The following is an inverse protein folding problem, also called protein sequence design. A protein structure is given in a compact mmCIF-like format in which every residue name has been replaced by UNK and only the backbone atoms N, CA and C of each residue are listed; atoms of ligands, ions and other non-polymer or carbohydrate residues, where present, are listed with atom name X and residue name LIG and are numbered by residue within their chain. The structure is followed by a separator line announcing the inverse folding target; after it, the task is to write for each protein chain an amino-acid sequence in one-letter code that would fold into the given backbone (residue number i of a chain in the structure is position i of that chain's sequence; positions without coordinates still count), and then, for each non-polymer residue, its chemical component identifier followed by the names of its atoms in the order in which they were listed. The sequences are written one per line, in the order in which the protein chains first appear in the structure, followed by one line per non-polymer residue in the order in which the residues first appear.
data_IF_452824048967
#
_entry.id   IF_452824048967
#
_cell.length_a   1.000
_cell.length_b   1.000
_cell.length_c   1.000
_cell.angle_alpha   90.00
_cell.angle_beta   90.00
_cell.angle_gamma   90.00
#
_symmetry.space_group_name_H-M   'P 1'
#
loop_
_entity.id
_entity.type
_entity.pdbx_description
1 polymer ?
#
# COMPACT_ATOMS: atom_id res chain seq x y z
N UNK A 1 33.15 -9.25 1.03
CA UNK A 1 32.93 -8.38 0.26
C UNK A 1 34.35 -8.66 -0.71
N UNK A 2 33.75 -9.31 -2.29
CA UNK A 2 35.03 -9.23 -3.01
C UNK A 2 35.47 -8.02 -3.71
N UNK A 3 34.84 -7.19 -3.64
CA UNK A 3 35.64 -5.72 -4.11
C UNK A 3 35.24 -4.50 -3.58
N UNK A 4 34.85 -4.87 -2.27
CA UNK A 4 35.14 -3.12 -1.48
C UNK A 4 34.48 -1.84 -1.41
N UNK A 5 33.52 -2.26 -2.53
CA UNK A 5 32.40 -1.38 -3.09
C UNK A 5 31.29 -1.17 -2.18
N UNK A 6 30.34 0.04 -2.04
CA UNK A 6 29.32 0.60 -1.28
C UNK A 6 28.31 -0.70 -1.88
N UNK A 7 27.54 -1.00 -0.84
CA UNK A 7 26.78 -1.77 -1.55
C UNK A 7 25.25 -0.79 -1.35
N UNK A 8 24.46 -1.03 -1.63
CA UNK A 8 22.52 -0.14 -2.09
C UNK A 8 21.78 -1.43 -2.56
N UNK A 9 20.80 -1.35 -1.99
CA UNK A 9 19.32 -2.05 -1.99
C UNK A 9 18.59 -1.65 -2.15
N UNK A 10 17.98 -1.72 -3.94
CA UNK A 10 16.45 -1.09 -3.95
C UNK A 10 15.56 -2.38 -3.68
N UNK A 11 14.95 -2.08 -2.16
CA UNK A 11 14.13 -3.81 -1.87
C UNK A 11 12.93 -3.89 -2.55
N UNK A 12 12.44 -4.64 -3.00
CA UNK A 12 11.23 -5.03 -3.81
C UNK A 12 9.85 -4.89 -2.77
N UNK A 13 8.67 -4.79 -3.62
CA UNK A 13 7.28 -4.79 -2.58
C UNK A 13 7.23 -6.16 -2.09
N UNK A 14 7.81 -5.76 -0.88
CA UNK A 14 7.08 -6.79 0.04
C UNK A 14 7.19 -6.47 1.71
N UNK A 15 6.06 -6.79 2.36
CA UNK A 15 5.73 -6.64 3.43
C UNK A 15 6.98 -7.09 4.62
N UNK A 16 7.74 -7.66 4.20
CA UNK A 16 8.76 -8.34 4.63
C UNK A 16 10.18 -8.46 3.79
N UNK A 17 11.24 -7.27 4.22
CA UNK A 17 12.07 -7.45 3.37
C UNK A 17 13.46 -8.36 3.48
N UNK A 18 12.43 -9.36 4.59
CA UNK A 18 13.60 -10.87 4.79
C UNK A 18 14.66 -10.84 5.55
N UNK A 19 15.14 -11.67 6.34
CA UNK A 19 16.49 -12.19 7.13
C UNK A 19 17.53 -10.94 6.15
N UNK A 20 17.45 -11.29 4.97
CA UNK A 20 18.97 -10.68 4.18
C UNK A 20 18.95 -9.45 4.37
N UNK A 21 18.52 -8.19 5.08
CA UNK A 21 18.87 -7.11 5.32
C UNK A 21 19.58 -6.40 7.16
N UNK A 22 18.92 -8.13 8.01
CA UNK A 22 19.43 -8.24 9.17
C UNK A 22 20.49 -8.97 9.44
N UNK A 23 21.73 -8.69 9.04
CA UNK A 23 23.33 -9.35 8.93
C UNK A 23 23.39 -8.75 10.98
N UNK A 24 24.32 -9.71 10.89
CA UNK A 24 24.32 -9.93 12.31
C UNK A 24 25.74 -9.11 12.80
N UNK A 25 26.65 -8.91 11.67
CA UNK A 25 27.98 -8.75 11.51
C UNK A 25 27.73 -7.05 10.25
N UNK A 26 28.29 -5.83 10.97
CA UNK A 26 28.20 -4.87 10.54
C UNK A 26 28.75 -4.50 9.32
N UNK A 27 29.95 -5.20 9.05
CA UNK A 27 30.51 -5.40 7.75
C UNK A 27 30.21 -5.72 6.80
N UNK A 28 28.71 -6.66 6.76
CA UNK A 28 28.09 -7.59 5.72
C UNK A 28 26.98 -6.91 5.35
N UNK A 29 26.53 -5.44 5.92
CA UNK A 29 25.26 -4.87 6.05
C UNK A 29 25.16 -3.96 4.73
N UNK A 30 23.46 -4.18 4.28
CA UNK A 30 23.55 -3.26 3.26
C UNK A 30 22.40 -2.14 3.71
N UNK A 31 22.75 -1.08 2.99
CA UNK A 31 21.89 0.44 2.83
C UNK A 31 20.26 0.02 2.20
N UNK A 32 19.46 -0.38 2.68
CA UNK A 32 18.38 -0.59 2.31
C UNK A 32 17.19 0.69 1.96
N UNK A 33 16.57 0.75 1.08
CA UNK A 33 15.53 1.41 0.51
C UNK A 33 14.34 1.12 -0.05
N UNK A 34 13.21 0.40 0.54
CA UNK A 34 12.05 0.28 -0.10
C UNK A 34 11.11 1.09 -0.35
N UNK A 35 10.61 0.63 -1.72
CA UNK A 35 9.68 1.83 -1.98
C UNK A 35 8.45 1.61 -1.54
N UNK A 36 7.68 0.07 -1.08
CA UNK A 36 6.23 -0.13 -1.14
C UNK A 36 6.43 -1.19 -0.02
N UNK A 37 7.51 -1.92 1.04
CA UNK A 37 6.98 -2.58 1.83
C UNK A 37 6.72 -1.98 3.05
N UNK A 38 5.52 -2.14 3.08
CA UNK A 38 4.86 -0.99 4.06
C UNK A 38 4.53 -1.59 5.86
N UNK A 39 4.97 -2.42 5.89
CA UNK A 39 4.30 -2.98 7.20
C UNK A 39 5.78 -2.48 8.21
N UNK A 40 5.19 -2.76 9.27
CA UNK A 40 6.01 -2.32 10.54
C UNK A 40 7.45 -2.79 10.71
N UNK A 41 7.26 -3.85 10.76
CA UNK A 41 8.66 -5.12 10.81
C UNK A 41 9.42 -4.62 9.95
N UNK A 42 9.35 -4.08 8.46
CA UNK A 42 10.08 -3.63 7.77
C UNK A 42 11.23 -2.89 8.23
N UNK A 43 11.58 -1.99 8.68
CA UNK A 43 11.88 -1.30 9.44
C UNK A 43 12.39 -0.93 10.89
N UNK A 44 11.37 -1.78 11.63
CA UNK A 44 11.61 -1.73 13.07
C UNK A 44 12.98 -2.61 13.64
N UNK A 45 13.28 -1.83 14.32
CA UNK A 45 14.69 -2.42 14.80
C UNK A 45 15.64 -2.55 14.02
N UNK A 46 16.15 -2.42 13.15
CA UNK A 46 16.92 -1.75 11.71
C UNK A 46 17.38 -0.74 11.32
N UNK A 47 18.55 -0.41 11.80
CA UNK A 47 19.08 1.27 11.53
C UNK A 47 19.75 0.94 9.69
N UNK A 48 19.79 0.28 8.91
CA UNK A 48 20.15 0.15 7.91
C UNK A 48 19.14 -0.04 6.80
N UNK A 49 17.71 -0.08 6.94
CA UNK A 49 16.73 -0.40 6.04
C UNK A 49 15.86 1.19 6.41
N UNK A 50 14.90 1.23 4.97
CA UNK A 50 14.42 2.71 5.31
C UNK A 50 13.03 2.00 4.24
N UNK A 51 12.24 2.88 4.65
CA UNK A 51 11.26 3.01 3.80
C UNK A 51 10.67 4.43 2.81
N UNK A 52 10.32 4.17 1.62
CA UNK A 52 9.64 5.53 1.29
C UNK A 52 8.02 5.46 1.67
N UNK A 53 7.29 4.51 1.09
CA UNK A 53 5.98 4.69 1.50
C UNK A 53 5.44 4.73 3.20
N UNK A 54 4.14 4.92 3.58
CA UNK A 54 3.79 5.35 4.66
C UNK A 54 3.58 3.61 5.57
N UNK A 55 3.59 3.52 6.58
CA UNK A 55 3.13 2.09 7.47
C UNK A 55 1.57 1.48 7.76
N UNK A 56 1.78 0.09 7.37
CA UNK A 56 0.05 -0.31 7.76
C UNK A 56 -0.45 0.45 8.24
N UNK A 57 0.19 0.89 9.94
CA UNK A 57 -0.79 1.19 11.27
C UNK A 57 -1.31 2.79 10.59
N UNK A 58 -0.62 3.19 10.24
CA UNK A 58 -1.12 4.45 9.60
C UNK A 58 -1.88 4.90 8.19
N UNK A 59 -2.32 3.84 7.47
CA UNK A 59 -3.28 3.61 6.72
C UNK A 59 -4.54 3.46 7.23
N UNK A 60 -4.76 2.19 8.50
CA UNK A 60 -6.11 1.70 9.01
C UNK A 60 -6.36 3.14 9.73
N UNK A 61 -5.09 3.81 10.37
CA UNK A 61 -5.84 4.55 11.13
C UNK A 61 -6.47 5.91 10.28
N UNK A 62 -5.97 6.27 9.49
CA UNK A 62 -5.87 7.35 8.62
C UNK A 62 -7.17 7.20 7.84
N UNK A 63 -7.28 5.96 7.20
CA UNK A 63 -8.54 5.14 6.88
C UNK A 63 -9.78 5.74 7.62
N UNK A 64 -9.99 4.90 9.01
CA UNK A 64 -11.44 4.91 9.78
C UNK A 64 -11.31 6.86 10.45
N UNK A 65 -10.21 7.35 10.52
CA UNK A 65 -10.63 9.19 11.18
C UNK A 65 -10.91 9.87 9.57
N UNK A 66 -10.90 9.64 8.64
CA UNK A 66 -11.39 10.37 7.25
C UNK A 66 -12.88 9.66 6.83
N UNK A 67 -13.31 8.06 7.27
CA UNK A 67 -14.42 8.27 7.25
C UNK A 67 -15.21 8.30 7.85
N UNK A 68 -15.22 8.51 9.12
CA UNK A 68 -15.66 9.29 10.39
C UNK A 68 -15.92 10.84 10.41
N UNK A 69 -14.52 11.60 9.73
CA UNK A 69 -14.38 13.15 9.60
C UNK A 69 -15.39 13.67 8.47
N UNK A 70 -15.47 12.67 7.60
CA UNK A 70 -16.59 12.99 6.17
C UNK A 70 -17.74 12.46 6.16
N UNK A 71 -18.40 11.90 6.74
CA UNK A 71 -19.74 10.97 7.07
C UNK A 71 -20.03 9.76 5.89
N UNK A 72 -18.66 9.37 5.69
CA UNK A 72 -18.43 8.68 4.35
C UNK A 72 -20.01 7.35 4.31
N UNK A 73 -19.82 7.01 5.52
CA UNK A 73 -20.75 5.62 5.88
C UNK A 73 -21.27 5.66 7.88
N UNK A 74 -22.04 4.74 7.98
CA UNK A 74 -22.24 4.58 8.90
C UNK A 74 -22.43 3.22 9.61
N UNK A 75 -22.53 2.50 8.53
CA UNK A 75 -22.23 1.08 8.79
C UNK A 75 -21.47 0.27 8.32
N UNK A 76 -19.95 -0.58 9.14
CA UNK A 76 -18.98 -0.27 7.95
C UNK A 76 -18.71 -1.97 7.84
N UNK A 77 -19.30 -2.41 6.45
CA UNK A 77 -18.22 -3.74 6.08
C UNK A 77 -16.70 -3.89 5.77
N UNK A 78 -15.69 -4.85 6.75
CA UNK A 78 -14.70 -4.98 6.65
C UNK A 78 -14.30 -6.61 5.37
N UNK A 79 -13.49 -6.72 4.17
CA UNK A 79 -13.33 -7.64 3.63
C UNK A 79 -11.52 -7.68 3.59
N UNK A 80 -11.13 -8.26 4.00
CA UNK A 80 -9.32 -8.31 4.05
C UNK A 80 -9.20 -9.83 4.10
N UNK A 81 -7.35 -10.10 3.96
CA UNK A 81 -6.76 -11.30 3.76
C UNK A 81 -6.07 -11.30 4.87
N UNK A 82 -6.62 -12.67 5.31
CA UNK A 82 -5.94 -12.89 6.90
C UNK A 82 -4.94 -13.63 7.10
N UNK A 83 -4.22 -13.92 5.77
CA UNK A 83 -2.71 -14.80 5.74
C UNK A 83 -2.12 -13.45 5.28
N UNK A 84 -2.25 -12.68 5.30
CA UNK A 84 -1.23 -11.07 4.44
C UNK A 84 -0.65 -10.19 5.51
N UNK A 85 0.17 -9.99 5.68
CA UNK A 85 0.89 -9.15 7.25
C UNK A 85 0.19 -7.64 6.89
N UNK A 86 0.04 -7.43 5.54
CA UNK A 86 0.05 -6.04 4.68
C UNK A 86 -1.71 -5.68 5.48
N UNK A 87 -2.17 -6.52 4.71
CA UNK A 87 -4.00 -6.63 5.34
C UNK A 87 -4.42 -6.63 6.80
N UNK A 88 -3.67 -7.24 7.17
CA UNK A 88 -4.10 -7.72 8.84
C UNK A 88 -3.49 -6.77 9.17
N UNK A 89 -1.86 -5.71 9.20
CA UNK A 89 -1.77 -4.82 9.74
C UNK A 89 -2.33 -3.14 9.40
N UNK A 90 -3.28 -3.03 8.18
CA UNK A 90 -4.19 -2.26 8.10
C UNK A 90 -5.30 -2.14 8.85
N UNK A 91 -5.94 -3.85 8.92
CA UNK A 91 -7.23 -4.40 9.60
C UNK A 91 -7.52 -3.71 10.76
N UNK A 92 -6.30 -4.03 11.22
CA UNK A 92 -6.24 -4.04 12.72
C UNK A 92 -6.25 -2.84 13.76
N UNK A 93 -5.74 -1.87 12.93
CA UNK A 93 -5.59 -0.33 13.20
C UNK A 93 -6.53 0.38 12.49
N UNK A 94 -7.21 -0.28 11.74
CA UNK A 94 -8.63 0.56 11.27
C UNK A 94 -9.69 -0.16 12.31
N UNK A 95 -9.90 -1.30 12.91
CA UNK A 95 -10.59 -2.03 13.53
C UNK A 95 -10.50 -0.90 15.23
N UNK A 96 -9.53 -0.86 15.60
CA UNK A 96 -9.06 -0.14 16.81
C UNK A 96 -9.64 1.27 16.58
N UNK A 97 -9.12 2.12 15.80
CA UNK A 97 -9.70 3.54 15.86
C UNK A 97 -10.59 3.68 15.04
N UNK A 98 -11.78 2.89 14.15
CA UNK A 98 -13.14 3.01 14.29
C UNK A 98 -13.58 2.50 15.44
N UNK A 99 -13.55 1.86 16.25
CA UNK A 99 -14.13 1.46 18.10
C UNK A 99 -13.91 3.20 18.63
N UNK A 100 -12.49 3.34 18.64
CA UNK A 100 -12.67 4.63 19.45
C UNK A 100 -13.30 5.96 18.95
N UNK A 101 -13.68 5.92 17.90
CA UNK A 101 -15.02 6.97 17.18
C UNK A 101 -16.04 6.67 17.15
N UNK A 102 -16.06 5.43 17.49
CA UNK A 102 -17.63 4.85 17.76
C UNK A 102 -18.54 4.79 16.18
N UNK A 103 -17.18 4.26 15.36
CA UNK A 103 -18.21 3.69 14.02
C UNK A 103 -18.56 2.56 14.17
N UNK A 104 -19.54 2.02 13.29
CA UNK A 104 -20.19 0.77 13.39
C UNK A 104 -20.30 0.10 12.65
N UNK A 105 -19.21 -1.20 13.28
CA UNK A 105 -18.77 -2.44 11.76
C UNK A 105 -19.82 -3.40 12.18
N UNK A 106 -20.47 -3.64 11.05
CA UNK A 106 -21.55 -4.57 11.04
C UNK A 106 -21.27 -5.89 10.35
N UNK A 107 -19.82 -5.75 9.82
CA UNK A 107 -19.92 -7.37 9.21
C UNK A 107 -17.96 -7.00 9.00
N UNK A 108 -17.23 -8.27 9.82
CA UNK A 108 -15.82 -8.35 9.41
C UNK A 108 -15.45 -9.71 8.77
N UNK A 109 -14.93 -9.88 7.70
CA UNK A 109 -14.72 -11.05 6.87
C UNK A 109 -13.31 -11.32 6.52
N UNK A 110 -13.19 -12.28 6.47
CA UNK A 110 -11.63 -12.44 5.76
C UNK A 110 -11.46 -13.43 4.33
N UNK A 111 -10.48 -13.87 3.61
CA UNK A 111 -10.38 -14.39 3.15
C UNK A 111 -9.06 -14.70 3.13
N UNK A 112 -8.76 -16.11 2.64
CA UNK A 112 -7.16 -16.71 2.41
C UNK A 112 -6.25 -16.97 0.93
N UNK A 113 -5.47 -16.81 0.70
CA UNK A 113 -4.70 -17.18 -0.30
C UNK A 113 -5.14 -18.50 -0.96
N UNK A 114 -5.55 -18.75 -2.10
CA UNK A 114 -6.15 -20.40 -2.90
C UNK A 114 -8.01 -19.89 -2.48
N UNK A 115 -8.39 -19.23 -1.53
CA UNK A 115 -9.90 -18.52 -1.71
C UNK A 115 -9.68 -17.36 -1.98
N UNK A 116 -9.31 -16.68 -3.24
CA UNK A 116 -8.98 -15.79 -3.49
C UNK A 116 -9.93 -14.96 -4.74
N UNK A 117 -10.84 -15.73 -4.74
CA UNK A 117 -11.35 -15.79 -6.38
C UNK A 117 -12.86 -15.36 -6.24
N UNK A 118 -13.83 -15.86 -5.34
CA UNK A 118 -15.06 -16.31 -5.29
C UNK A 118 -15.24 -15.44 -3.55
N UNK A 119 -16.08 -14.34 -3.67
CA UNK A 119 -16.11 -13.23 -2.79
C UNK A 119 -17.65 -13.18 -2.37
N UNK A 120 -18.84 -13.70 -2.72
CA UNK A 120 -20.00 -14.06 -2.54
C UNK A 120 -20.30 -13.96 -1.28
N UNK A 121 -19.48 -15.04 -0.53
CA UNK A 121 -20.41 -14.99 0.92
C UNK A 121 -19.79 -13.67 1.81
N UNK A 122 -18.76 -12.93 1.18
CA UNK A 122 -18.31 -11.64 2.08
C UNK A 122 -19.38 -10.47 1.48
N UNK A 123 -19.44 -10.26 0.24
CA UNK A 123 -20.26 -9.52 -0.32
C UNK A 123 -21.67 -9.78 0.25
N UNK A 124 -21.93 -11.04 0.28
CA UNK A 124 -23.67 -11.20 0.72
C UNK A 124 -23.35 -10.72 2.29
N UNK A 125 -22.69 -11.30 3.26
CA UNK A 125 -22.53 -10.75 4.50
C UNK A 125 -22.26 -9.24 4.70
N UNK A 126 -21.97 -8.82 3.99
CA UNK A 126 -21.91 -7.19 4.36
C UNK A 126 -23.78 -6.79 3.70
N UNK A 127 -23.63 -7.07 2.88
CA UNK A 127 -25.12 -6.65 2.14
C UNK A 127 -26.36 -6.53 2.85
N UNK A 128 -26.31 -8.15 4.00
CA UNK A 128 -27.49 -8.62 4.61
C UNK A 128 -27.35 -7.94 5.84
N UNK A 129 -26.21 -7.52 6.12
CA UNK A 129 -25.73 -6.79 7.34
C UNK A 129 -25.80 -5.15 7.16
N UNK A 130 -26.52 -5.13 5.98
CA UNK A 130 -27.00 -3.22 5.52
C UNK A 130 -25.52 -2.52 5.96
N UNK A 131 -24.38 -2.46 5.41
CA UNK A 131 -23.11 -1.62 5.26
C UNK A 131 -23.50 -1.23 4.30
N UNK A 132 -23.46 0.03 4.67
CA UNK A 132 -23.70 1.12 3.50
C UNK A 132 -22.10 1.49 2.97
N UNK A 133 -20.76 1.32 3.42
CA UNK A 133 -19.66 1.12 3.28
C UNK A 133 -18.69 0.04 3.53
N UNK A 134 -17.98 -0.18 2.29
CA UNK A 134 -17.21 -1.32 2.33
C UNK A 134 -15.67 -1.04 2.55
N UNK A 135 -14.83 -1.18 3.49
CA UNK A 135 -13.65 -1.14 3.42
C UNK A 135 -12.72 -2.68 3.18
N UNK A 136 -11.75 -1.97 2.03
CA UNK A 136 -10.97 -3.20 1.53
C UNK A 136 -9.45 -2.66 1.86
N UNK A 137 -8.99 -3.14 2.88
CA UNK A 137 -7.31 -3.26 3.05
C UNK A 137 -6.99 -4.28 2.27
N UNK A 138 -6.83 -4.45 0.97
CA UNK A 138 -6.33 -5.51 0.34
C UNK A 138 -5.58 -5.03 -1.34
N UNK A 139 -5.10 -5.71 -1.90
CA UNK A 139 -4.93 -5.43 -3.20
C UNK A 139 -5.72 -5.37 -4.46
N UNK A 140 -5.74 -4.42 -5.43
CA UNK A 140 -6.72 -4.07 -6.44
C UNK A 140 -6.34 -5.16 -7.24
N UNK A 141 -6.19 -6.43 -7.16
CA UNK A 141 -6.35 -8.10 -8.12
C UNK A 141 -8.41 -8.71 -7.38
N UNK A 142 -8.10 -8.83 -5.85
CA UNK A 142 -9.13 -9.54 -5.33
C UNK A 142 -10.14 -8.33 -5.05
N UNK A 143 -9.55 -7.21 -4.80
CA UNK A 143 -10.67 -5.60 -4.80
C UNK A 143 -11.67 -5.85 -6.26
N UNK A 144 -11.19 -6.09 -6.98
CA UNK A 144 -11.53 -5.84 -8.80
C UNK A 144 -12.71 -7.51 -8.97
N UNK A 145 -12.30 -8.10 -8.15
CA UNK A 145 -13.92 -9.33 -8.22
C UNK A 145 -14.74 -9.00 -6.95
N UNK A 146 -14.47 -8.22 -5.98
CA UNK A 146 -15.30 -8.19 -5.07
C UNK A 146 -16.04 -6.61 -5.60
N UNK A 147 -15.90 -5.64 -6.27
CA UNK A 147 -16.66 -5.02 -7.21
C UNK A 147 -17.40 -5.49 -8.22
N UNK A 148 -16.59 -6.53 -8.76
CA UNK A 148 -17.72 -7.11 -9.80
C UNK A 148 -18.82 -8.40 -9.41
N UNK A 149 -18.91 -9.06 -8.35
CA UNK A 149 -19.85 -9.56 -7.25
C UNK A 149 -20.18 -8.50 -6.26
N UNK A 150 -19.99 -7.85 -5.95
CA UNK A 150 -21.19 -6.60 -5.85
C UNK A 150 -21.97 -5.90 -6.51
N UNK A 151 -21.79 -5.54 -7.76
CA UNK A 151 -22.50 -5.54 -8.93
C UNK A 151 -23.23 -6.06 -9.41
N UNK A 152 -22.81 -7.31 -9.37
CA UNK A 152 -23.77 -8.81 -10.24
C UNK A 152 -25.07 -8.99 -9.67
N UNK A 153 -24.63 -8.82 -8.18
CA UNK A 153 -26.35 -8.72 -7.33
C UNK A 153 -26.72 -7.61 -6.15
N UNK A 154 -26.28 -6.47 -7.53
CA UNK A 154 -26.97 -5.09 -7.29
C UNK A 154 -27.26 -4.61 -5.79
N UNK A 155 -25.42 -5.07 -5.25
CA UNK A 155 -25.16 -4.09 -3.99
C UNK A 155 -24.38 -3.21 -3.95
N UNK A 156 -24.57 -1.61 -3.88
CA UNK A 156 -23.39 -0.84 -4.58
C UNK A 156 -23.64 0.21 -3.00
N UNK A 157 -22.81 -0.26 -2.17
CA UNK A 157 -22.41 0.65 -1.29
C UNK A 157 -21.38 1.66 -1.68
N UNK A 158 -20.76 2.34 -0.50
CA UNK A 158 -19.31 3.43 -0.68
C UNK A 158 -18.34 2.28 -0.41
N UNK A 159 -17.57 2.36 -1.05
CA UNK A 159 -16.00 1.75 -1.28
C UNK A 159 -14.69 2.50 -0.86
N UNK A 160 -14.42 2.31 -0.14
CA UNK A 160 -13.20 2.81 0.64
C UNK A 160 -12.13 1.72 0.56
N UNK A 161 -10.97 2.23 -0.26
CA UNK A 161 -9.85 1.19 -0.32
C UNK A 161 -8.47 2.08 0.05
N UNK A 162 -7.51 1.13 0.13
CA UNK A 162 -5.76 1.82 0.66
C UNK A 162 -5.14 1.53 -0.72
N UNK A 163 -4.02 2.10 -0.38
CA UNK A 163 -2.60 2.41 -1.63
C UNK A 163 -2.55 0.74 -2.29
N UNK A 164 -2.71 -0.20 -1.87
CA UNK A 164 -2.55 -1.37 -2.41
C UNK A 164 -4.01 -1.76 -3.72
N UNK A 165 -4.54 -0.88 -3.56
CA UNK A 165 -5.77 -0.92 -4.61
C UNK A 165 -5.23 0.18 -5.67
N UNK A 166 -4.39 0.70 -5.76
CA UNK A 166 -3.75 1.61 -6.62
C UNK A 166 -3.28 0.95 -8.07
N UNK A 167 -3.64 1.22 -9.56
CA UNK A 167 -3.63 0.51 -10.49
C UNK A 167 -4.49 -0.51 -10.84
N UNK A 168 -6.06 -0.63 -9.90
CA UNK A 168 -7.07 -1.01 -10.27
C UNK A 168 -7.91 -0.59 -11.77
N UNK A 169 -7.52 0.44 -12.34
CA UNK A 169 -8.32 0.98 -13.55
C UNK A 169 -7.19 0.73 -14.25
N UNK A 170 -6.40 0.39 -14.90
CA UNK A 170 -5.16 -0.23 -15.42
C UNK A 170 -4.88 -1.66 -15.99
N UNK A 171 -6.02 -2.33 -14.80
CA UNK A 171 -5.69 -3.63 -14.80
C UNK A 171 -6.35 -4.30 -15.88
N UNK A 172 -5.71 -5.22 -16.60
CA UNK A 172 -6.76 -6.15 -17.65
C UNK A 172 -7.76 -6.87 -17.39
N UNK A 173 -8.87 -6.56 -18.76
CA UNK A 173 -10.02 -7.52 -18.47
C UNK A 173 -11.01 -7.03 -17.20
N UNK A 174 -10.45 -5.82 -16.75
CA UNK A 174 -11.84 -5.34 -15.16
C UNK A 174 -12.57 -4.31 -15.81
N UNK A 175 -13.29 -3.99 -15.76
CA UNK A 175 -14.65 -3.03 -16.14
C UNK A 175 -14.77 -1.83 -15.09
N UNK A 176 -13.31 -0.82 -15.48
CA UNK A 176 -13.14 0.39 -15.08
C UNK A 176 -14.45 1.04 -14.17
N UNK A 177 -15.49 0.90 -14.71
CA UNK A 177 -16.84 1.64 -14.74
C UNK A 177 -17.52 1.31 -13.37
N UNK A 178 -16.64 0.00 -13.25
CA UNK A 178 -17.13 -0.76 -11.61
C UNK A 178 -16.37 0.24 -10.40
N UNK A 179 -15.29 0.72 -10.65
CA UNK A 179 -14.69 1.57 -9.73
C UNK A 179 -14.96 3.28 -9.97
N UNK A 180 -15.97 3.44 -10.32
CA UNK A 180 -16.79 4.98 -10.42
C UNK A 180 -16.89 5.56 -9.14
N UNK A 181 -16.87 5.99 -8.13
CA UNK A 181 -17.01 6.75 -6.72
C UNK A 181 -16.31 5.82 -5.54
N UNK A 182 -15.05 4.99 -6.26
CA UNK A 182 -14.01 4.14 -4.91
C UNK A 182 -13.82 5.21 -4.81
N UNK A 183 -13.36 5.19 -3.19
CA UNK A 183 -12.32 6.23 -2.57
C UNK A 183 -10.62 5.70 -2.01
N UNK A 184 -10.20 5.80 -2.79
CA UNK A 184 -8.41 5.22 -2.34
C UNK A 184 -7.53 5.96 -1.35
N UNK A 185 -6.94 5.55 0.45
CA UNK A 185 -5.85 6.44 0.47
C UNK A 185 -4.84 5.96 -0.30
N UNK A 186 -4.20 7.17 -1.03
CA UNK A 186 -2.94 6.57 -1.64
C UNK A 186 -1.89 8.04 -1.42
N UNK A 187 -0.64 7.59 -1.34
CA UNK A 187 0.06 9.04 -1.31
C UNK A 187 0.66 9.75 -2.52
N UNK A 188 -0.09 9.17 -3.80
CA UNK A 188 0.44 9.89 -4.95
C UNK A 188 -1.03 10.32 -5.48
N UNK A 189 -1.51 11.14 -6.42
CA UNK A 189 -2.32 11.26 -7.45
C UNK A 189 -1.58 12.23 -8.65
N UNK A 190 -2.15 11.30 -9.84
CA UNK A 190 -1.37 11.49 -11.02
C UNK A 190 -1.84 13.11 -11.40
N UNK A 191 -3.05 13.38 -11.03
CA UNK A 191 -3.41 14.67 -11.41
C UNK A 191 -3.43 15.50 -10.56
N UNK A 192 -2.28 15.81 -9.62
CA UNK A 192 -1.75 16.76 -9.06
C UNK A 192 -1.25 17.78 -9.89
N UNK A 193 -1.65 18.98 -9.49
CA UNK A 193 -1.49 20.11 -10.43
C UNK A 193 0.12 21.08 -9.77
N UNK A 194 0.62 20.39 -9.17
CA UNK A 194 2.37 20.41 -8.83
C UNK A 194 3.05 20.11 -10.06
N UNK A 195 4.24 21.09 -10.29
CA UNK A 195 4.96 20.86 -11.39
C UNK A 195 5.81 19.60 -11.58
N UNK A 196 6.25 19.03 -10.39
CA UNK A 196 7.26 17.97 -10.05
C UNK A 196 6.42 16.88 -10.72
N UNK A 197 5.30 16.71 -10.04
CA UNK A 197 4.42 15.46 -10.74
C UNK A 197 3.51 15.47 -12.32
N UNK A 198 3.23 16.36 -12.25
CA UNK A 198 3.26 16.75 -14.10
C UNK A 198 4.41 16.59 -14.51
N UNK A 199 5.29 16.83 -14.18
CA UNK A 199 6.78 16.62 -14.90
C UNK A 199 7.20 14.85 -15.19
N UNK A 200 6.95 14.03 -14.00
CA UNK A 200 7.33 13.15 -13.78
C UNK A 200 5.98 11.95 -14.48
N UNK A 201 5.02 12.31 -14.42
CA UNK A 201 3.54 11.78 -15.04
C UNK A 201 3.68 11.80 -16.58
N UNK A 202 3.70 13.16 -17.19
CA UNK A 202 4.54 13.24 -18.93
C UNK A 202 6.02 12.13 -19.61
N UNK A 203 6.25 12.08 -18.60
CA UNK A 203 7.72 11.68 -18.54
C UNK A 203 7.79 9.95 -19.20
N UNK A 204 7.00 9.54 -18.03
CA UNK A 204 6.48 8.18 -17.64
C UNK A 204 5.70 7.67 -18.62
N UNK A 205 4.69 8.48 -19.05
CA UNK A 205 3.32 8.36 -20.15
C UNK A 205 4.30 7.88 -21.43
N UNK A 206 5.46 9.12 -21.76
CA UNK A 206 5.77 9.28 -22.66
C UNK A 206 6.92 7.80 -22.87
N UNK A 207 6.91 7.43 -21.61
CA UNK A 207 8.53 5.86 -21.97
C UNK A 207 7.96 5.00 -21.74
N UNK A 208 6.12 4.37 -21.31
CA UNK A 208 5.86 3.61 -20.84
C UNK A 208 4.22 3.28 -21.69
N UNK A 209 3.67 4.66 -22.04
CA UNK A 209 2.52 4.25 -22.73
C UNK A 209 0.92 4.37 -21.64
N UNK A 210 1.18 4.48 -20.80
CA UNK A 210 0.28 4.33 -19.32
C UNK A 210 0.63 5.59 -18.34
N UNK A 211 -0.47 5.56 -17.64
CA UNK A 211 -0.13 6.42 -16.81
C UNK A 211 0.58 5.81 -15.07
N UNK A 212 1.70 6.42 -14.34
CA UNK A 212 2.01 6.15 -13.54
C UNK A 212 1.27 5.98 -12.43
N UNK A 213 1.51 4.72 -11.34
CA UNK A 213 0.35 4.23 -10.17
C UNK A 213 1.62 4.49 -8.96
N UNK A 214 1.03 4.84 -7.57
CA UNK A 214 2.16 5.07 -6.79
C UNK A 214 3.19 3.76 -6.60
N UNK A 215 3.51 3.21 -7.24
CA UNK A 215 4.36 1.96 -6.79
C UNK A 215 5.49 2.48 -7.96
N UNK A 216 5.00 2.90 -8.97
CA UNK A 216 6.30 3.37 -9.77
C UNK A 216 6.70 4.89 -9.23
N UNK A 217 5.94 5.65 -8.61
CA UNK A 217 6.06 6.84 -8.27
C UNK A 217 7.44 6.70 -6.87
N UNK A 218 7.16 5.99 -6.17
CA UNK A 218 7.92 5.57 -4.58
C UNK A 218 9.27 5.06 -5.47
N UNK A 219 9.31 3.70 -6.55
CA UNK A 219 10.12 3.75 -6.93
C UNK A 219 11.14 4.41 -7.58
N UNK A 220 10.57 5.87 -8.38
CA UNK A 220 11.39 6.88 -8.61
C UNK A 220 11.62 7.39 -7.89
N UNK A 221 11.25 7.99 -6.81
CA UNK A 221 11.27 8.73 -5.33
C UNK A 221 12.80 8.37 -4.92
N UNK A 222 13.05 6.87 -4.42
CA UNK A 222 14.06 5.53 -3.93
C UNK A 222 15.20 6.00 -4.70
N UNK A 223 15.26 6.46 -6.26
CA UNK A 223 16.29 6.75 -6.61
C UNK A 223 16.93 8.52 -6.90
N UNK A 224 16.01 9.18 -6.84
CA UNK A 224 16.17 10.85 -6.01
C UNK A 224 16.78 10.97 -4.83
N UNK A 225 16.06 10.01 -4.04
CA UNK A 225 16.72 9.97 -2.45
C UNK A 225 18.00 9.55 -2.07
N UNK A 226 18.43 8.16 -2.94
CA UNK A 226 19.93 8.43 -3.17
C UNK A 226 20.43 9.19 -3.75
N UNK A 227 20.46 9.97 -4.57
CA UNK A 227 21.14 11.03 -5.67
C UNK A 227 21.10 11.60 -4.85
N UNK A 228 20.33 11.98 -3.54
CA UNK A 228 20.01 13.19 -3.03
C UNK A 228 20.87 13.20 -1.50
N UNK A 229 20.92 12.00 -1.12
CA UNK A 229 21.40 11.40 0.31
C UNK A 229 22.99 11.65 0.49
N UNK A 230 23.29 10.49 -0.63
CA UNK A 230 24.91 10.26 -0.92
C UNK A 230 25.61 11.62 -0.69
N UNK A 231 25.48 12.71 -2.01
CA UNK A 231 26.20 14.00 -2.02
C UNK A 231 26.54 14.40 -0.50
N UNK A 232 25.30 14.65 0.19
CA UNK A 232 24.79 15.08 1.06
C UNK A 232 25.71 14.53 2.63
N UNK A 233 25.91 13.33 2.26
CA UNK A 233 26.68 12.13 3.45
C UNK A 233 27.99 12.34 3.17
N UNK A 234 28.74 12.72 2.04
CA UNK A 234 29.96 12.50 1.14
C UNK A 234 30.11 11.34 1.01
N UNK A 235 29.04 10.26 0.92
CA UNK A 235 29.45 9.15 0.57
C UNK A 235 30.61 8.78 -0.84
N UNK A 236 31.51 7.79 -1.15
CA UNK A 236 32.05 7.27 -1.97
C UNK A 236 32.20 6.00 -1.74
N UNK A 237 32.45 5.23 -3.28
CA UNK A 237 32.70 3.62 -3.46
C UNK A 237 33.41 3.36 -2.65
N UNK A 238 34.65 3.63 -1.90
CA UNK A 238 35.54 3.10 -0.87
C UNK A 238 34.59 2.74 0.65
N UNK A 239 33.77 3.84 0.81
CA UNK A 239 32.92 3.48 2.36
C UNK A 239 33.07 2.40 2.82
N UNK A 240 32.70 2.10 3.84
CA UNK A 240 32.23 1.02 4.64
C UNK A 240 30.58 0.83 4.83
N UNK A 241 30.00 -0.33 4.86
CA UNK A 241 28.49 -0.27 5.29
C UNK A 241 28.03 0.36 6.80
N UNK A 242 28.96 0.02 7.67
CA UNK A 242 28.41 1.01 8.88
C UNK A 242 28.67 2.65 8.54
N UNK A 243 29.77 3.04 7.96
CA UNK A 243 29.91 4.05 8.10
C UNK A 243 28.99 5.04 7.03
N UNK A 244 28.21 3.93 6.12
CA UNK A 244 27.21 4.38 5.11
C UNK A 244 26.21 4.30 5.82
N UNK A 245 25.48 3.34 6.82
CA UNK A 245 24.25 3.10 7.82
C UNK A 245 24.26 4.08 8.92
#
# INVERSE_FOLDING_TARGET
RKYGCMQLALVSVTSNPGEATSVENYEDRIFALTPSASSQATTEGKDNVFQMCFMDPNQGTASARYIDEQDLGTKIAIIWKNDDVYSKGIHDNFVEEAEARGLEIVSDTTFATGNDTDFSVQVADAQSNGADLVFLPIYYTPASLILSQANSVGYDPAWFGVDGMDGILTMDGFDATLAEGVMLLTPFNADAEDEKTQNFVAKYEEQFGETPNQFATHAYDCIYAYYQALPNANAHPDMDAATLC
#
